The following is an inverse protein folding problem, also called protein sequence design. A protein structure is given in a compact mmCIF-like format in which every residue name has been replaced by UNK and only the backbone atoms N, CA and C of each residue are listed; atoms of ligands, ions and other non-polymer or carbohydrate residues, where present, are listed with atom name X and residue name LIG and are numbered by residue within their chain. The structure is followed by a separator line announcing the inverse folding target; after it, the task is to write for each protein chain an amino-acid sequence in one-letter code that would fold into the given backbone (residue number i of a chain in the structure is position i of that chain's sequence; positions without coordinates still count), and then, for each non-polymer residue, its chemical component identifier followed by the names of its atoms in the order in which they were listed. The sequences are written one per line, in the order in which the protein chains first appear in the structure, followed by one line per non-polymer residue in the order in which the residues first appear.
data_IF_528579549169
#
_entry.id   IF_528579549169
#
_cell.length_a   1.000
_cell.length_b   1.000
_cell.length_c   1.000
_cell.angle_alpha   90.00
_cell.angle_beta   90.00
_cell.angle_gamma   90.00
#
_symmetry.space_group_name_H-M   'P 1'
#
loop_
_entity.id
_entity.type
_entity.pdbx_description
1 polymer ?
#
# COMPACT_ATOMS: atom_id res chain seq x y z
N UNK A 1 -2.17 -14.88 20.85
CA UNK A 1 -1.85 -15.30 20.34
C UNK A 1 -2.06 -14.78 19.21
N UNK A 2 -1.80 -14.41 18.91
CA UNK A 2 -1.61 -14.03 18.26
C UNK A 2 -1.21 -13.88 17.56
N UNK A 3 -0.66 -14.53 16.98
CA UNK A 3 -0.48 -14.42 15.85
C UNK A 3 0.10 -13.83 15.31
N UNK A 4 0.45 -13.70 15.69
CA UNK A 4 1.41 -12.85 15.47
C UNK A 4 1.19 -12.70 13.77
N UNK A 5 0.47 -11.62 13.35
CA UNK A 5 1.16 -11.85 12.08
C UNK A 5 1.88 -11.07 11.20
N UNK A 6 2.27 -11.10 10.32
CA UNK A 6 3.16 -10.71 9.59
C UNK A 6 2.82 -9.55 8.49
N UNK A 7 2.49 -8.83 9.59
CA UNK A 7 2.46 -6.73 9.05
C UNK A 7 3.34 -6.64 8.67
N UNK A 8 3.22 -6.11 7.40
CA UNK A 8 3.85 -5.43 6.35
C UNK A 8 3.46 -3.74 6.31
N UNK A 9 4.46 -2.99 6.17
CA UNK A 9 3.86 -1.74 6.19
C UNK A 9 4.74 -1.37 4.52
N UNK A 10 3.61 -0.91 3.53
CA UNK A 10 4.21 -0.72 2.33
C UNK A 10 4.05 0.64 1.96
N UNK A 11 5.26 1.76 2.19
CA UNK A 11 5.07 2.96 1.27
C UNK A 11 5.18 3.22 0.09
N UNK A 12 4.74 3.98 -1.24
CA UNK A 12 4.80 4.52 -2.61
C UNK A 12 4.99 5.95 -2.04
N UNK A 13 5.85 6.28 -3.37
CA UNK A 13 5.96 7.90 -3.17
C UNK A 13 6.09 7.95 -4.26
N UNK A 14 5.50 8.93 -5.74
CA UNK A 14 6.04 9.11 -6.20
C UNK A 14 4.69 10.34 -7.14
N UNK A 15 4.66 10.68 -8.28
CA UNK A 15 3.86 11.71 -9.05
C UNK A 15 2.67 11.35 -9.81
N UNK A 16 2.96 10.03 -10.71
CA UNK A 16 1.88 9.39 -11.05
C UNK A 16 0.92 8.35 -10.08
N UNK A 17 -0.23 9.73 -9.79
CA UNK A 17 -0.55 8.50 -8.59
C UNK A 17 -1.73 7.69 -9.40
N UNK A 18 -2.42 7.42 -10.80
CA UNK A 18 -2.86 6.35 -11.45
C UNK A 18 -2.14 5.75 -11.71
N UNK A 19 -1.06 5.36 -11.80
CA UNK A 19 -0.18 4.68 -12.35
C UNK A 19 0.70 3.64 -11.15
N UNK A 20 0.28 4.23 -10.21
CA UNK A 20 0.86 3.98 -8.69
C UNK A 20 -0.03 3.38 -8.20
N UNK A 21 -1.35 3.53 -8.23
CA UNK A 21 -2.20 3.42 -7.84
C UNK A 21 -2.70 1.43 -8.58
N UNK A 22 -1.97 1.55 -9.47
CA UNK A 22 -2.27 0.74 -10.65
C UNK A 22 -2.04 -0.75 -10.38
N UNK A 23 -0.37 -0.20 -10.23
CA UNK A 23 0.80 -1.39 -9.99
C UNK A 23 0.69 -1.49 -8.31
N UNK A 24 0.44 -1.31 -7.45
CA UNK A 24 0.06 -1.52 -6.06
C UNK A 24 -1.20 -2.49 -5.98
N UNK A 25 -2.27 -2.04 -6.37
CA UNK A 25 -3.50 -3.03 -6.86
C UNK A 25 -3.30 -4.20 -7.20
N UNK A 26 -2.81 -4.08 -8.36
CA UNK A 26 -2.19 -5.49 -8.97
C UNK A 26 -1.20 -6.67 -8.65
N UNK A 27 -0.67 -5.60 -7.97
CA UNK A 27 0.41 -6.54 -6.96
C UNK A 27 0.11 -7.10 -5.97
N UNK A 28 -1.20 -6.15 -5.11
CA UNK A 28 -1.74 -6.87 -4.10
C UNK A 28 -2.29 -8.10 -4.43
N UNK A 29 -3.24 -7.59 -5.62
CA UNK A 29 -4.15 -9.12 -5.88
C UNK A 29 -3.44 -9.74 -6.91
N UNK A 30 -2.53 -9.66 -7.09
CA UNK A 30 -1.87 -11.24 -7.67
C UNK A 30 -0.99 -11.70 -6.36
N UNK A 31 -0.96 -11.26 -5.21
CA UNK A 31 -0.17 -12.25 -3.73
C UNK A 31 -1.36 -12.43 -3.18
N UNK A 32 -2.48 -12.21 -3.36
CA UNK A 32 -3.27 -12.21 -2.39
C UNK A 32 -3.32 -11.78 -1.14
N UNK A 33 -2.89 -10.69 -1.45
CA UNK A 33 -2.44 -9.70 -0.36
C UNK A 33 -3.61 -8.89 0.93
N UNK A 34 -3.93 -9.04 2.13
CA UNK A 34 -5.32 -8.65 2.60
C UNK A 34 -4.37 -7.19 3.01
N UNK A 35 -5.07 -5.69 2.61
CA UNK A 35 -4.79 -4.72 3.49
C UNK A 35 -5.96 -4.65 4.58
N UNK A 36 -5.14 -4.08 5.58
CA UNK A 36 -5.94 -3.84 6.45
C UNK A 36 -5.80 -2.16 6.63
N UNK A 37 -4.92 -1.65 6.76
CA UNK A 37 -5.11 -0.23 6.15
C UNK A 37 -4.43 1.07 5.23
N UNK A 38 -5.37 1.47 4.83
CA UNK A 38 -4.47 2.76 3.66
C UNK A 38 -4.43 4.42 4.06
N UNK A 39 -3.26 4.86 4.11
CA UNK A 39 -2.82 6.47 4.07
C UNK A 39 -2.29 6.41 3.09
N UNK A 40 -2.94 8.28 2.60
CA UNK A 40 -2.61 8.68 1.79
C UNK A 40 -2.73 10.33 1.48
N UNK A 41 -1.61 10.69 1.36
CA UNK A 41 -1.47 12.25 1.36
C UNK A 41 -0.41 12.65 0.17
N UNK A 42 -1.16 13.98 -0.43
CA UNK A 42 -0.05 14.37 -1.83
C UNK A 42 0.75 15.55 -0.98
N UNK A 43 1.64 15.76 -1.01
CA UNK A 43 2.87 16.49 -0.69
C UNK A 43 3.52 17.12 -1.59
N UNK A 44 3.07 18.78 -1.95
CA UNK A 44 3.96 19.37 -2.96
C UNK A 44 3.99 18.87 -4.17
N UNK A 45 2.93 18.38 -4.66
CA UNK A 45 2.50 17.39 -5.72
C UNK A 45 2.89 15.93 -5.92
N UNK A 46 3.70 15.35 -4.76
CA UNK A 46 3.93 14.08 -4.83
C UNK A 46 2.64 13.25 -4.11
N UNK A 47 2.53 12.34 -4.72
CA UNK A 47 1.67 11.33 -4.00
C UNK A 47 2.52 10.70 -3.34
N UNK A 48 2.24 10.30 -1.70
CA UNK A 48 2.62 9.22 -0.80
C UNK A 48 1.80 8.85 -0.17
N UNK A 49 1.86 7.00 -0.39
CA UNK A 49 0.58 6.38 0.43
C UNK A 49 1.06 5.50 1.48
N UNK A 50 0.85 5.12 2.02
CA UNK A 50 1.37 4.35 3.28
C UNK A 50 -0.40 2.94 3.35
N UNK A 51 0.12 1.74 3.59
CA UNK A 51 -0.61 0.81 3.96
C UNK A 51 0.15 -0.56 4.79
N UNK A 52 -0.79 -0.87 5.62
CA UNK A 52 -0.38 -1.84 6.21
C UNK A 52 -1.26 -3.21 6.09
N UNK A 53 -0.63 -4.29 5.78
CA UNK A 53 -0.93 -5.08 4.76
C UNK A 53 -0.69 -6.60 5.75
N UNK A 54 -1.94 -7.65 5.41
CA UNK A 54 -1.59 -9.17 6.37
C UNK A 54 -0.84 -9.89 5.32
N UNK A 55 0.26 -10.40 5.12
CA UNK A 55 1.12 -11.31 4.79
C UNK A 55 0.92 -12.80 5.31
#
# INVERSE_FOLDING_TARGET
MEKNMDRTIITVVGKDVVGIIAKVCLYLSENQINVLDISQTTISGFFNMMMIADM
#
